data_IF_778475370102
#
_entry.id   IF_778475370102
#
_cell.length_a   1.000
_cell.length_b   1.000
_cell.length_c   1.000
_cell.angle_alpha   90.00
_cell.angle_beta   90.00
_cell.angle_gamma   90.00
#
_symmetry.space_group_name_H-M   'P 1'
#
loop_
_entity.id
_entity.type
_entity.pdbx_description
1 polymer ?
#
# COMPACT_ATOMS: atom_id res chain seq x y z
N UNK A 1 5.55 54.91 -6.31
CA UNK A 1 6.15 54.13 -4.66
C UNK A 1 4.57 52.72 -4.80
N UNK A 2 3.18 53.09 -5.17
CA UNK A 2 2.10 52.23 -5.02
C UNK A 2 2.12 51.01 -5.74
N UNK A 3 2.94 50.56 -6.43
CA UNK A 3 3.07 50.16 -7.76
C UNK A 3 3.96 48.64 -7.04
N UNK A 4 5.20 49.31 -6.33
CA UNK A 4 6.22 48.34 -5.76
C UNK A 4 5.45 47.33 -4.37
N UNK A 5 4.74 48.20 -3.79
CA UNK A 5 4.00 47.55 -2.74
C UNK A 5 3.21 46.20 -2.98
N UNK A 6 2.42 46.35 -4.29
CA UNK A 6 1.63 45.26 -5.10
C UNK A 6 2.42 43.98 -5.18
N UNK A 7 3.37 44.55 -6.11
CA UNK A 7 4.56 43.58 -6.49
C UNK A 7 4.54 42.65 -5.17
N UNK A 8 5.61 43.89 -4.22
CA UNK A 8 5.95 42.60 -3.09
C UNK A 8 4.86 41.72 -1.95
N UNK A 9 3.51 42.48 -2.26
CA UNK A 9 2.68 41.86 -1.89
C UNK A 9 1.78 40.18 -2.77
N UNK A 10 2.04 40.46 -4.05
CA UNK A 10 2.17 39.14 -4.71
C UNK A 10 3.35 38.49 -4.67
N UNK A 11 4.27 38.43 -4.64
CA UNK A 11 5.48 37.45 -4.62
C UNK A 11 5.44 37.18 -2.98
N UNK A 12 5.04 37.66 -2.19
CA UNK A 12 4.93 37.06 -0.78
C UNK A 12 3.76 36.09 -0.83
N UNK A 13 2.70 36.60 -1.32
CA UNK A 13 1.79 35.67 -1.20
C UNK A 13 1.73 34.23 -2.10
N UNK A 14 2.54 34.91 -3.28
CA UNK A 14 3.22 33.25 -4.38
C UNK A 14 3.93 32.38 -3.70
N UNK A 15 4.98 33.12 -2.55
CA UNK A 15 6.32 32.38 -2.01
C UNK A 15 5.38 31.05 -0.79
N UNK A 16 4.26 32.02 -0.28
CA UNK A 16 3.53 31.47 0.67
C UNK A 16 2.71 30.54 0.32
N UNK A 17 1.84 30.48 -0.51
CA UNK A 17 1.07 29.49 -1.10
C UNK A 17 1.83 28.04 -1.97
N UNK A 18 3.17 28.52 -2.79
CA UNK A 18 4.23 27.72 -3.02
C UNK A 18 4.79 26.68 -1.83
N UNK A 19 5.09 27.21 -0.81
CA UNK A 19 5.80 26.69 0.21
C UNK A 19 4.30 25.99 1.65
N UNK A 20 3.55 26.35 1.40
CA UNK A 20 2.30 25.27 1.79
C UNK A 20 1.45 24.43 0.64
N UNK A 21 1.88 24.78 -0.61
CA UNK A 21 1.25 23.66 -1.48
C UNK A 21 2.65 22.29 -1.23
N UNK A 22 3.53 22.71 -1.14
CA UNK A 22 4.96 22.03 -0.70
C UNK A 22 5.17 21.19 0.82
N UNK A 23 4.36 21.72 1.65
CA UNK A 23 4.44 21.08 3.08
C UNK A 23 3.45 20.12 2.65
N UNK A 24 1.75 20.44 2.16
CA UNK A 24 0.85 19.46 1.60
C UNK A 24 1.24 18.63 0.86
N UNK A 25 1.74 18.58 0.17
CA UNK A 25 2.10 17.77 -0.81
C UNK A 25 3.40 16.75 -0.04
N UNK A 26 4.21 17.18 0.70
CA UNK A 26 5.02 15.90 1.42
C UNK A 26 4.20 15.55 2.27
N UNK A 27 3.26 16.24 2.94
CA UNK A 27 2.28 15.67 4.08
C UNK A 27 1.27 14.64 4.08
N UNK A 28 0.55 15.22 2.52
CA UNK A 28 0.02 14.01 1.59
C UNK A 28 0.15 13.18 0.93
N UNK A 29 1.43 12.98 0.61
CA UNK A 29 2.27 11.69 -0.37
C UNK A 29 2.07 10.67 0.70
N UNK A 30 2.25 10.91 2.08
CA UNK A 30 2.35 10.23 3.02
C UNK A 30 0.93 9.47 2.98
N UNK A 31 -0.11 10.07 2.25
CA UNK A 31 -1.54 9.26 2.40
C UNK A 31 -2.17 8.71 1.21
N UNK A 32 -1.36 8.75 0.16
CA UNK A 32 -1.79 8.21 -0.91
C UNK A 32 -0.21 6.91 -1.39
N UNK A 33 -1.17 5.69 -1.03
CA UNK A 33 0.24 4.75 -0.44
C UNK A 33 -0.63 3.66 -0.13
N UNK A 34 0.02 2.03 -0.27
CA UNK A 34 -0.44 0.94 0.55
C UNK A 34 0.21 1.35 1.92
N UNK A 35 -0.47 0.72 3.33
CA UNK A 35 0.28 0.64 4.44
C UNK A 35 0.44 -1.00 4.92
N UNK A 36 2.17 -1.10 4.40
CA UNK A 36 2.22 -2.38 4.56
C UNK A 36 2.71 -2.83 6.14
N UNK A 37 1.70 -3.55 7.01
CA UNK A 37 1.94 -3.69 8.55
C UNK A 37 2.68 -5.72 8.08
N UNK A 38 4.09 -5.85 9.32
CA UNK A 38 4.13 -7.14 9.16
C UNK A 38 4.34 -7.12 10.59
N UNK A 39 3.64 -8.44 10.83
CA UNK A 39 3.74 -9.11 12.06
C UNK A 39 4.28 -10.31 11.83
N UNK A 40 5.59 -10.44 13.31
CA UNK A 40 6.31 -12.07 13.08
C UNK A 40 6.49 -12.57 14.30
N UNK A 41 7.06 -13.63 14.23
CA UNK A 41 6.03 -15.09 15.21
C UNK A 41 7.25 -16.11 15.80
N UNK A 42 7.33 -16.18 16.75
CA UNK A 42 8.26 -17.68 17.12
C UNK A 42 7.06 -18.41 17.56
N UNK A 43 7.03 -19.53 17.32
CA UNK A 43 6.45 -20.87 17.43
C UNK A 43 4.49 -20.01 17.61
N UNK A 44 4.33 -19.44 16.96
CA UNK A 44 2.82 -19.18 16.89
C UNK A 44 2.55 -17.87 18.21
N UNK A 45 3.61 -17.75 18.62
CA UNK A 45 3.22 -16.37 19.30
C UNK A 45 3.91 -14.65 18.43
N UNK A 46 3.38 -13.99 18.16
CA UNK A 46 3.63 -12.62 17.53
C UNK A 46 4.63 -11.86 18.70
N UNK A 47 6.14 -11.50 18.11
CA UNK A 47 7.25 -11.62 19.02
C UNK A 47 7.30 -9.80 18.67
N UNK A 48 7.06 -9.47 16.98
CA UNK A 48 6.59 -7.93 16.94
C UNK A 48 6.12 -7.74 15.94
N UNK A 49 6.43 -6.38 15.18
CA UNK A 49 5.50 -5.96 14.46
C UNK A 49 6.05 -4.08 13.71
N UNK A 50 5.76 -3.89 12.80
CA UNK A 50 6.02 -2.85 12.42
C UNK A 50 4.94 -2.45 11.06
N UNK A 51 4.86 -1.13 11.17
CA UNK A 51 4.12 -0.61 9.80
C UNK A 51 4.72 0.31 9.14
N UNK A 52 4.67 0.63 7.96
CA UNK A 52 5.46 1.40 7.38
C UNK A 52 4.49 1.64 5.43
N UNK A 53 4.37 3.20 5.07
CA UNK A 53 3.66 3.61 3.81
C UNK A 53 4.57 2.60 2.87
N UNK A 54 4.18 2.27 1.69
CA UNK A 54 5.12 1.64 0.45
C UNK A 54 3.91 1.98 -0.30
N UNK A 55 4.61 1.62 -1.97
CA UNK A 55 4.40 1.98 -3.40
C UNK A 55 3.44 0.71 -3.73
N UNK A 56 4.19 -0.31 -3.13
CA UNK A 56 3.87 -1.75 -3.63
C UNK A 56 3.82 -2.82 -3.33
N UNK A 57 2.65 -3.79 -3.48
CA UNK A 57 2.52 -5.27 -2.61
C UNK A 57 3.98 -6.20 -2.73
N UNK A 58 5.15 -5.99 -2.00
CA UNK A 58 6.55 -6.49 -2.66
C UNK A 58 7.26 -6.89 -0.91
N UNK A 59 7.89 -7.89 -1.18
CA UNK A 59 8.90 -8.36 0.10
C UNK A 59 9.66 -8.25 -0.30
N UNK A 60 10.51 -7.05 -0.93
CA UNK A 60 11.50 -6.12 -0.84
C UNK A 60 11.83 -5.96 0.47
N UNK A 61 11.39 -5.78 1.57
CA UNK A 61 11.82 -5.39 2.73
C UNK A 61 12.34 -6.41 3.20
N UNK A 62 12.56 -7.04 3.14
CA UNK A 62 12.89 -8.64 3.58
C UNK A 62 14.90 -8.22 3.34
N UNK A 63 14.95 -8.14 2.07
CA UNK A 63 16.77 -7.56 1.61
C UNK A 63 16.86 -6.26 2.13
N UNK A 64 16.39 -5.59 2.28
CA UNK A 64 16.50 -4.31 3.40
C UNK A 64 17.13 -4.38 5.17
N UNK A 65 16.16 -5.50 5.36
CA UNK A 65 16.07 -5.88 7.10
C UNK A 65 16.55 -7.20 7.37
N UNK A 66 17.85 -7.51 6.87
CA UNK A 66 17.83 -9.19 7.33
C UNK A 66 17.85 -9.67 8.65
N UNK A 67 17.50 -8.55 9.64
CA UNK A 67 17.67 -8.89 10.62
C UNK A 67 16.21 -9.87 11.07
N UNK A 68 15.29 -9.28 10.25
CA UNK A 68 13.42 -9.74 10.67
C UNK A 68 13.97 -11.30 10.12
N UNK A 69 12.88 -11.77 10.80
CA UNK A 69 12.88 -13.51 10.08
C UNK A 69 12.34 -13.51 8.60
N UNK A 70 12.92 -14.33 7.94
CA UNK A 70 12.32 -14.92 6.44
C UNK A 70 11.79 -15.64 6.40
N UNK A 71 11.23 -16.18 7.14
CA UNK A 71 9.71 -16.82 7.40
C UNK A 71 9.19 -16.66 9.05
N UNK A 72 7.64 -17.21 8.79
CA UNK A 72 7.12 -17.07 10.33
C UNK A 72 6.69 -15.62 10.58
N UNK A 73 6.51 -14.89 9.40
CA UNK A 73 5.30 -13.75 9.35
C UNK A 73 4.35 -13.84 8.62
N UNK A 74 3.36 -12.45 8.78
CA UNK A 74 1.88 -11.86 8.02
C UNK A 74 2.34 -10.51 7.85
N UNK A 75 2.04 -10.31 6.20
CA UNK A 75 2.20 -9.06 6.40
C UNK A 75 0.93 -8.94 5.55
N UNK A 76 0.36 -7.55 5.54
CA UNK A 76 -1.20 -7.13 5.20
C UNK A 76 -0.50 -5.69 4.92
N UNK A 77 -0.87 -5.50 3.28
CA UNK A 77 -0.48 -4.24 2.54
C UNK A 77 -2.46 -3.94 2.80
N UNK A 78 -2.72 -2.63 3.13
CA UNK A 78 -3.96 -1.81 3.21
C UNK A 78 -4.03 -0.60 2.69
N UNK A 79 -4.80 -0.21 1.98
CA UNK A 79 -4.91 1.52 0.95
C UNK A 79 -5.87 0.74 0.28
N UNK A 80 -6.39 2.80 -0.12
CA UNK A 80 -7.15 3.09 -1.05
C UNK A 80 -6.80 3.09 -2.28
N UNK A 81 -7.62 2.85 -3.34
CA UNK A 81 -7.43 3.13 -5.31
C UNK A 81 -8.60 3.63 -5.73
N UNK A 82 -8.33 5.29 -5.85
CA UNK A 82 -9.51 5.62 -6.82
C UNK A 82 -9.42 5.10 -8.27
N UNK A 83 -10.40 5.02 -8.69
CA UNK A 83 -10.75 4.40 -9.99
C UNK A 83 -11.94 5.87 -10.65
N UNK A 84 -11.43 6.77 -11.83
CA UNK A 84 -12.00 7.71 -12.22
C UNK A 84 -13.25 7.14 -13.27
N UNK A 85 -13.22 6.38 -13.78
CA UNK A 85 -14.15 5.66 -14.66
C UNK A 85 -14.32 4.00 -13.83
N UNK A 86 -15.31 3.25 -14.47
CA UNK A 86 -15.69 2.11 -14.14
C UNK A 86 -14.93 1.27 -15.04
N UNK A 87 -14.16 -0.06 -14.38
CA UNK A 87 -13.39 -0.90 -15.39
C UNK A 87 -13.64 -1.53 -14.99
N UNK A 88 -12.84 -2.98 -15.35
CA UNK A 88 -12.39 -4.29 -15.46
C UNK A 88 -10.96 -5.04 -15.55
N UNK A 89 -10.60 -5.10 -13.77
CA UNK A 89 -9.61 -6.07 -13.89
C UNK A 89 -9.50 -7.16 -13.63
N UNK A 90 -8.07 -8.02 -13.14
CA UNK A 90 -7.76 -9.20 -12.72
C UNK A 90 -6.55 -8.81 -12.09
N UNK A 91 -7.00 -9.96 -10.41
CA UNK A 91 -5.73 -9.65 -9.78
C UNK A 91 -4.51 -11.12 -9.91
N UNK A 92 -3.60 -10.45 -10.03
CA UNK A 92 -2.48 -11.95 -10.00
C UNK A 92 -1.06 -12.16 -8.76
N UNK A 93 -1.40 -13.15 -8.39
CA UNK A 93 -0.80 -12.96 -7.00
C UNK A 93 0.05 -14.60 -7.64
N UNK A 94 1.49 -14.30 -7.08
CA UNK A 94 2.60 -14.87 -7.30
C UNK A 94 3.42 -15.55 -6.27
N UNK A 95 3.74 -16.78 -5.43
CA UNK A 95 4.55 -16.62 -3.99
C UNK A 95 4.09 -18.33 -3.25
N UNK A 96 5.09 -18.89 -3.10
CA UNK A 96 4.80 -19.60 -2.72
C UNK A 96 4.23 -20.56 -1.30
N UNK A 97 3.15 -19.12 -0.83
CA UNK A 97 2.69 -19.06 0.14
C UNK A 97 1.38 -18.49 0.27
N UNK A 98 0.42 -18.56 1.72
CA UNK A 98 -1.03 -18.79 1.20
C UNK A 98 -1.25 -16.58 0.96
N UNK A 99 -1.98 -16.30 0.37
CA UNK A 99 -1.93 -14.83 0.35
C UNK A 99 -3.37 -14.72 -0.35
N UNK A 100 -4.60 -13.74 0.27
CA UNK A 100 -5.29 -13.28 -0.10
C UNK A 100 -5.91 -11.74 -0.85
N UNK A 101 -6.32 -11.66 -1.51
CA UNK A 101 -7.10 -10.01 -1.93
C UNK A 101 -8.29 -9.69 -1.28
N UNK A 102 -8.40 -9.03 -1.22
CA UNK A 102 -9.92 -8.41 -1.11
C UNK A 102 -9.74 -6.49 -1.47
N UNK A 103 -10.91 -6.55 -2.10
CA UNK A 103 -11.33 -5.45 -2.83
C UNK A 103 -12.72 -4.76 -2.60
N UNK A 104 -13.22 -3.84 -1.50
CA UNK A 104 -14.30 -3.56 -0.90
C UNK A 104 -14.97 -5.03 0.19
N UNK A 105 -14.25 -5.04 0.73
CA UNK A 105 -14.10 -6.21 1.94
C UNK A 105 -14.49 -7.79 1.16
N UNK A 106 -14.91 -7.79 0.13
CA UNK A 106 -14.78 -9.17 -0.96
C UNK A 106 -13.74 -9.24 -1.06
N UNK A 107 -13.52 -10.59 -1.36
CA UNK A 107 -12.10 -11.76 -1.38
C UNK A 107 -12.46 -11.51 -3.00
N UNK A 108 -11.62 -11.44 -3.35
CA UNK A 108 -11.55 -11.53 -4.89
C UNK A 108 -10.61 -12.64 -5.62
N UNK A 109 -9.06 -12.68 -4.57
CA UNK A 109 -8.28 -13.96 -5.14
C UNK A 109 -8.02 -14.20 -3.69
N UNK A 110 -8.19 -15.78 -3.53
CA UNK A 110 -7.95 -16.31 -2.60
C UNK A 110 -6.57 -17.74 -2.95
N UNK A 111 -5.65 -17.70 -2.68
CA UNK A 111 -4.40 -18.61 -3.16
C UNK A 111 -3.57 -19.37 -1.75
N UNK A 112 -4.08 -20.89 -2.19
CA UNK A 112 -3.68 -21.50 -1.09
C UNK A 112 -2.00 -21.71 -1.10
N UNK A 113 -0.94 -21.81 -0.31
CA UNK A 113 -0.12 -22.23 0.25
C UNK A 113 0.65 -23.54 -0.93
N UNK A 114 1.51 -23.18 -1.41
CA UNK A 114 2.30 -24.19 -2.91
C UNK A 114 1.07 -24.36 -4.03
N UNK A 115 0.81 -23.32 -4.34
CA UNK A 115 0.02 -23.04 -5.27
C UNK A 115 0.69 -22.70 -6.57
N UNK A 116 1.00 -22.63 -7.16
CA UNK A 116 1.33 -22.29 -8.60
C UNK A 116 0.57 -20.42 -9.05
N UNK A 117 1.81 -19.50 -9.69
CA UNK A 117 0.84 -18.24 -10.06
C UNK A 117 -0.74 -18.57 -10.22
N UNK A 118 -1.64 -17.40 -9.67
CA UNK A 118 -2.74 -17.72 -9.50
C UNK A 118 -3.51 -15.98 -10.07
N UNK A 119 -4.38 -16.32 -10.92
CA UNK A 119 -5.15 -15.11 -11.74
C UNK A 119 -6.66 -15.01 -10.87
N UNK A 120 -7.13 -14.03 -10.51
CA UNK A 120 -8.63 -13.90 -10.20
C UNK A 120 -9.39 -13.70 -11.66
N UNK A 121 -10.71 -14.39 -11.87
CA UNK A 121 -11.63 -13.90 -12.92
C UNK A 121 -11.37 -12.61 -12.92
N UNK A 122 -12.09 -12.21 -14.05
CA UNK A 122 -12.20 -10.52 -14.02
C UNK A 122 -13.15 -9.74 -13.85
N UNK A 123 -12.53 -9.11 -12.55
CA UNK A 123 -13.29 -7.81 -11.34
C UNK A 123 -14.00 -6.52 -12.28
N UNK A 124 -15.57 -6.86 -12.14
CA UNK A 124 -15.57 -5.19 -12.19
C UNK A 124 -15.56 -4.40 -11.17
N UNK A 125 -14.84 -3.20 -11.48
CA UNK A 125 -14.74 -2.20 -10.60
C UNK A 125 -15.58 -0.94 -10.88
N UNK A 126 -16.28 -0.25 -10.12
CA UNK A 126 -16.86 0.79 -10.50
C UNK A 126 -15.95 2.69 -10.45
N UNK A 127 -16.39 3.79 -10.97
CA UNK A 127 -15.76 4.18 -10.33
C UNK A 127 -15.62 5.06 -9.29
N UNK A 128 -14.87 5.44 -8.33
CA UNK A 128 -14.78 5.80 -7.08
C UNK A 128 -13.62 5.56 -6.57
N UNK A 129 -13.67 5.46 -4.86
CA UNK A 129 -13.05 4.99 -4.02
C UNK A 129 -13.18 3.91 -3.20
N UNK A 130 -12.22 2.78 -3.58
CA UNK A 130 -11.94 1.50 -3.24
C UNK A 130 -11.54 1.41 -1.93
N UNK A 131 -11.33 -0.05 -1.23
CA UNK A 131 -10.53 0.12 -0.25
C UNK A 131 -10.31 -1.46 -0.67
N UNK A 132 -8.63 -1.17 -0.63
CA UNK A 132 -8.31 -2.52 -1.20
C UNK A 132 -7.18 -3.19 0.38
N UNK A 133 -7.49 -4.27 -0.01
CA UNK A 133 -6.02 -5.11 1.34
C UNK A 133 -5.81 -6.38 0.70
N UNK A 134 -4.42 -6.43 0.72
CA UNK A 134 -3.81 -7.75 0.92
C UNK A 134 -3.32 -8.08 1.85
N UNK A 135 -3.58 -9.67 2.30
CA UNK A 135 -2.72 -10.74 3.62
C UNK A 135 -1.99 -11.75 2.74
N UNK A 136 -0.91 -11.74 3.22
CA UNK A 136 -0.39 -12.95 3.00
C UNK A 136 0.69 -13.55 4.45
N UNK A 137 0.55 -14.99 4.13
CA UNK A 137 0.88 -15.64 5.03
C UNK A 137 2.52 -16.36 5.07
N UNK A 138 3.86 -16.02 5.36
CA UNK A 138 4.63 -16.76 5.12
C UNK A 138 4.93 -17.88 6.07
N UNK A 139 4.81 -19.47 5.73
CA UNK A 139 5.37 -20.29 6.43
C UNK A 139 6.67 -21.14 6.46
N UNK A 140 6.99 -21.81 7.32
CA UNK A 140 8.07 -22.96 6.73
C UNK A 140 7.27 -24.30 6.15
N UNK A 141 7.79 -24.64 4.55
CA UNK A 141 7.24 -26.31 4.25
C UNK A 141 7.89 -26.86 5.38
N UNK A 142 6.73 -27.86 5.53
CA UNK A 142 6.99 -28.90 6.66
C UNK A 142 7.60 -30.16 5.81
#
# INVERSE_FOLDING_TARGET
MPRLRVVAVYVAASLGLAGLSHVLDRNLRTGTGLVQSVDWGIDGQRVGSFSRPVAAVELDFLDEAPALPGRYFAVTWEGFWYTREALEIRVHADGDDAAAVRIDDDVVLDHAAHGGPTTSEPIPIDAGLHRFRVYAVVRAET
#
